data_IF_685424398085
#
_entry.id   IF_685424398085
#
_cell.length_a   1.000
_cell.length_b   1.000
_cell.length_c   1.000
_cell.angle_alpha   90.00
_cell.angle_beta   90.00
_cell.angle_gamma   90.00
#
_symmetry.space_group_name_H-M   'P 1'
#
loop_
_entity.id
_entity.type
_entity.pdbx_description
1 polymer ?
#
# COMPACT_ATOMS: atom_id res chain seq x y z
N UNK A 1 6.26 -6.37 12.95
CA UNK A 1 5.53 -5.85 12.04
C UNK A 1 4.52 -5.48 11.00
N UNK A 2 3.91 -4.84 10.22
CA UNK A 2 2.72 -4.14 9.97
C UNK A 2 2.59 -4.17 8.01
N UNK A 3 1.87 -4.67 7.81
CA UNK A 3 2.11 -5.17 5.96
C UNK A 3 0.72 -3.69 5.38
N UNK A 4 0.95 -3.15 4.51
CA UNK A 4 -0.20 -2.46 4.07
C UNK A 4 -0.16 -2.47 2.68
N UNK A 5 -1.43 -2.02 2.20
CA UNK A 5 -1.30 -1.48 0.75
C UNK A 5 -2.03 0.10 0.90
N UNK A 6 -0.70 0.72 -0.25
CA UNK A 6 -1.45 2.21 -0.45
C UNK A 6 -1.75 2.30 -1.91
N UNK A 7 -3.07 2.50 -1.96
CA UNK A 7 -3.60 2.75 -3.34
C UNK A 7 -3.80 4.55 -3.46
N UNK A 8 -3.20 4.76 -4.73
CA UNK A 8 -2.93 5.99 -5.32
C UNK A 8 -3.78 6.09 -5.93
N UNK A 9 -4.47 7.49 -6.00
CA UNK A 9 -5.89 7.86 -6.10
C UNK A 9 -5.81 7.78 -7.99
N UNK A 10 -5.02 8.16 -8.92
CA UNK A 10 -4.13 8.26 -10.61
C UNK A 10 -3.24 7.92 -10.34
N UNK A 11 -2.87 7.54 -11.94
CA UNK A 11 -1.35 6.69 -12.28
C UNK A 11 -0.42 8.04 -11.55
N UNK A 12 0.59 7.26 -10.78
CA UNK A 12 1.81 7.78 -10.24
C UNK A 12 2.73 8.64 -11.11
N UNK A 13 2.55 9.85 -10.69
CA UNK A 13 3.63 10.79 -11.96
C UNK A 13 4.86 10.33 -11.55
N UNK A 14 5.41 9.91 -10.40
CA UNK A 14 7.06 9.17 -10.59
C UNK A 14 6.65 7.88 -9.84
N UNK A 15 7.77 7.21 -9.56
CA UNK A 15 7.78 6.04 -8.91
C UNK A 15 8.98 5.44 -8.33
N UNK A 16 9.41 5.65 -7.29
CA UNK A 16 10.93 5.31 -6.42
C UNK A 16 11.39 3.73 -7.64
N UNK A 17 12.67 3.67 -7.49
CA UNK A 17 13.17 2.17 -7.56
C UNK A 17 12.52 1.34 -6.36
N UNK A 18 12.60 -0.12 -6.62
CA UNK A 18 12.00 -0.93 -5.60
C UNK A 18 13.05 -2.03 -5.61
N UNK A 19 13.06 -2.92 -4.30
CA UNK A 19 12.71 -2.23 -3.08
C UNK A 19 13.37 -0.77 -2.45
N UNK A 20 12.46 -0.36 -1.80
CA UNK A 20 12.89 1.28 -1.11
C UNK A 20 12.47 1.17 0.42
N UNK A 21 13.73 0.71 1.04
CA UNK A 21 14.04 1.34 2.82
C UNK A 21 13.78 2.88 3.45
N UNK A 22 13.07 3.48 4.16
CA UNK A 22 12.79 5.23 4.71
C UNK A 22 13.01 4.57 6.19
N UNK A 23 13.65 5.93 6.69
CA UNK A 23 15.09 6.62 6.17
C UNK A 23 15.83 5.74 5.13
N UNK A 24 16.60 6.33 4.27
CA UNK A 24 18.03 5.78 3.84
C UNK A 24 18.45 6.08 4.54
N UNK A 25 19.84 4.95 4.85
CA UNK A 25 21.01 4.65 5.68
C UNK A 25 21.22 4.51 6.64
N UNK A 26 19.98 4.08 7.58
CA UNK A 26 19.18 3.87 8.74
C UNK A 26 19.06 2.45 9.28
N UNK A 27 18.06 1.98 10.61
CA UNK A 27 17.29 1.38 11.06
C UNK A 27 15.74 1.87 10.04
N UNK A 28 15.52 0.74 8.94
CA UNK A 28 14.44 1.23 8.50
C UNK A 28 13.03 1.35 8.88
N UNK A 29 11.91 1.99 9.00
CA UNK A 29 11.15 2.26 9.38
C UNK A 29 9.69 1.96 8.17
N UNK A 30 9.75 2.35 7.37
CA UNK A 30 8.96 1.94 6.18
C UNK A 30 9.80 1.30 4.86
N UNK A 31 9.20 0.10 4.16
CA UNK A 31 9.69 -0.33 3.25
C UNK A 31 8.57 -0.64 2.37
N UNK A 32 8.98 -0.07 1.00
CA UNK A 32 8.12 -0.42 0.32
C UNK A 32 8.66 -1.37 -1.09
N UNK A 33 7.79 -2.51 -1.33
CA UNK A 33 7.97 -4.04 -1.31
C UNK A 33 7.70 -3.80 -3.36
N UNK A 34 6.64 -3.41 -3.67
CA UNK A 34 6.99 -3.63 -5.11
C UNK A 34 5.41 -2.56 -5.44
N UNK A 35 5.10 -2.33 -6.58
CA UNK A 35 4.50 -1.34 -7.30
C UNK A 35 3.75 -2.49 -8.51
N UNK A 36 2.26 -1.88 -8.44
CA UNK A 36 1.60 -1.92 -9.48
C UNK A 36 0.36 -1.44 -9.53
N UNK A 37 0.71 -0.38 -11.03
CA UNK A 37 -0.12 0.49 -11.44
C UNK A 37 -0.64 1.27 -10.37
N UNK A 38 -1.69 1.12 -9.59
CA UNK A 38 -1.78 1.90 -8.78
C UNK A 38 -1.68 1.68 -7.18
N UNK A 39 -0.88 0.37 -6.94
CA UNK A 39 -1.40 -0.31 -5.70
C UNK A 39 0.35 -0.64 -5.50
N UNK A 40 0.55 -0.15 -4.48
CA UNK A 40 1.72 -0.37 -3.65
C UNK A 40 2.02 -1.02 -2.46
N UNK A 41 2.47 -1.88 -2.41
CA UNK A 41 2.81 -2.95 -1.30
C UNK A 41 4.00 -2.63 -0.31
N UNK A 42 3.64 -2.40 1.05
CA UNK A 42 4.77 -2.51 1.82
C UNK A 42 4.66 -3.08 3.26
N UNK A 43 5.76 -2.21 4.15
CA UNK A 43 5.48 -2.79 5.46
C UNK A 43 6.31 -1.58 6.22
N UNK A 44 5.90 -1.62 7.50
CA UNK A 44 6.15 -0.17 8.32
C UNK A 44 6.25 -1.11 9.89
N UNK A 45 7.19 -0.41 10.81
CA UNK A 45 7.62 -1.19 12.01
C UNK A 45 7.08 -0.02 12.48
N UNK A 46 5.67 -0.51 13.71
CA UNK A 46 5.08 0.53 14.70
C UNK A 46 5.79 0.76 15.43
N UNK A 47 6.27 2.49 15.05
CA UNK A 47 6.86 3.45 15.75
C UNK A 47 6.37 5.20 15.35
N UNK A 48 6.05 6.01 16.24
CA UNK A 48 5.51 6.96 15.95
C UNK A 48 6.13 7.69 14.58
N UNK A 49 7.39 7.34 14.26
CA UNK A 49 8.26 8.46 12.97
C UNK A 49 7.48 7.24 11.77
N UNK A 50 7.24 6.81 11.74
CA UNK A 50 6.50 5.50 10.57
C UNK A 50 5.45 6.25 10.08
N UNK A 51 4.26 7.06 11.15
CA UNK A 51 3.29 7.67 9.92
C UNK A 51 4.06 8.55 9.53
N UNK A 52 5.00 9.60 9.87
CA UNK A 52 5.81 10.10 9.06
C UNK A 52 5.99 10.08 7.59
N UNK A 53 6.42 8.94 7.69
CA UNK A 53 7.30 8.18 6.44
C UNK A 53 5.61 7.99 5.42
N UNK A 54 4.80 6.93 5.76
CA UNK A 54 3.98 6.96 5.43
C UNK A 54 2.93 8.49 4.96
N UNK A 55 2.65 9.45 5.35
CA UNK A 55 2.70 10.35 4.73
C UNK A 55 3.98 11.15 3.69
N UNK A 56 4.96 10.75 3.59
CA UNK A 56 5.61 10.89 2.52
C UNK A 56 5.54 10.84 1.30
N UNK A 57 4.55 9.76 1.40
CA UNK A 57 4.54 8.90 0.30
C UNK A 57 3.36 9.53 -1.10
N UNK A 58 2.86 10.48 -0.37
CA UNK A 58 2.10 11.58 -1.51
C UNK A 58 3.16 11.89 -2.27
N UNK A 59 4.50 12.45 -1.53
CA UNK A 59 5.47 13.02 -2.55
C UNK A 59 6.10 12.04 -3.42
N UNK A 60 6.57 11.14 -3.13
CA UNK A 60 7.14 9.58 -3.37
C UNK A 60 6.72 9.39 -4.61
N UNK A 61 5.15 9.38 -5.05
CA UNK A 61 4.29 9.22 -5.98
C UNK A 61 4.04 10.49 -6.89
N UNK A 62 4.13 11.49 -5.95
CA UNK A 62 3.14 12.48 -6.98
C UNK A 62 1.82 13.07 -7.05
N UNK A 63 0.78 12.17 -6.03
CA UNK A 63 -0.41 11.34 -6.41
C UNK A 63 -0.66 11.52 -5.05
N UNK A 64 -1.83 11.62 -4.32
CA UNK A 64 -2.64 11.56 -2.95
C UNK A 64 -2.49 9.96 -2.76
N UNK A 65 -2.28 9.74 -1.68
CA UNK A 65 -1.96 7.94 -1.54
C UNK A 65 -3.19 7.86 -0.21
N UNK A 66 -3.53 6.59 -0.47
CA UNK A 66 -4.69 6.06 0.59
C UNK A 66 -3.59 4.76 1.29
N UNK A 67 -3.61 5.07 2.18
CA UNK A 67 -2.71 3.77 3.13
C UNK A 67 -3.91 2.32 3.79
N UNK A 68 -4.00 1.62 3.72
CA UNK A 68 -4.92 0.36 4.33
C UNK A 68 -4.14 -1.07 5.19
N UNK A 69 -4.38 -1.08 6.01
CA UNK A 69 -3.72 -2.50 6.28
C UNK A 69 -4.00 -3.95 5.43
N UNK A 70 -3.00 -4.63 5.25
CA UNK A 70 -3.07 -5.52 4.27
C UNK A 70 -4.35 -6.64 5.12
N UNK A 71 -4.62 -6.76 6.08
CA UNK A 71 -6.00 -7.17 6.55
C UNK A 71 -7.15 -6.82 6.37
N UNK A 72 -7.14 -5.43 6.58
CA UNK A 72 -8.66 -5.05 5.97
C UNK A 72 -8.49 -4.91 4.18
N UNK A 73 -7.03 -4.96 2.96
CA UNK A 73 -7.99 -5.31 2.11
C UNK A 73 -7.88 -6.48 2.16
N UNK A 74 -7.62 -7.96 2.58
CA UNK A 74 -7.87 -9.07 2.34
C UNK A 74 -9.03 -8.76 2.78
N UNK A 75 -9.88 -8.43 3.73
CA UNK A 75 -11.21 -8.85 3.76
C UNK A 75 -11.91 -8.00 3.08
N UNK A 76 -11.95 -6.93 2.10
CA UNK A 76 -12.19 -6.35 1.46
C UNK A 76 -12.57 -7.79 -0.08
N UNK A 77 -11.02 -8.20 -0.48
CA UNK A 77 -10.73 -8.97 -1.33
C UNK A 77 -11.87 -10.34 -1.17
N UNK A 78 -12.00 -10.75 -0.01
CA UNK A 78 -12.86 -11.49 0.22
C UNK A 78 -13.89 -11.43 0.02
N UNK A 79 -14.63 -10.44 0.71
CA UNK A 79 -15.91 -9.63 0.48
C UNK A 79 -15.92 -9.86 -1.27
N UNK A 80 -15.71 -8.97 -2.13
CA UNK A 80 -15.42 -9.01 -3.69
C UNK A 80 -15.88 -10.81 -3.94
N UNK A 81 -14.54 -11.24 -3.87
CA UNK A 81 -15.12 -13.13 -4.19
C UNK A 81 -15.76 -13.68 -4.39
N UNK A 82 -16.56 -13.22 -2.57
CA UNK A 82 -17.68 -14.32 -2.17
C UNK A 82 -19.06 -13.83 -3.07
N UNK A 83 -19.00 -12.89 -3.06
CA UNK A 83 -20.06 -11.51 -4.24
C UNK A 83 -19.93 -11.94 -5.75
N UNK A 84 -18.55 -11.96 -6.27
CA UNK A 84 -18.88 -12.86 -7.64
C UNK A 84 -18.69 -13.89 -7.53
N UNK A 85 -19.08 -14.71 -6.47
CA UNK A 85 -19.49 -16.52 -6.66
C UNK A 85 -21.10 -16.60 -6.39
N UNK A 86 -21.94 -15.41 -5.95
CA UNK A 86 -23.28 -15.22 -5.59
C UNK A 86 -23.79 -14.76 -6.93
N UNK A 87 -23.50 -13.75 -7.71
CA UNK A 87 -23.69 -13.30 -8.85
C UNK A 87 -23.34 -14.40 -10.73
N UNK A 88 -22.69 -15.35 -9.92
CA UNK A 88 -22.34 -16.34 -11.20
C UNK A 88 -23.17 -17.62 -10.87
N UNK A 89 -23.87 -18.10 -9.67
CA UNK A 89 -25.37 -18.73 -9.80
C UNK A 89 -26.65 -17.87 -9.89
N UNK A 90 -26.60 -17.43 -10.17
CA UNK A 90 -27.97 -16.10 -10.62
C UNK A 90 -28.19 -15.88 -11.89
N UNK A 91 -27.15 -16.37 -13.13
CA UNK A 91 -27.43 -15.77 -14.38
C UNK A 91 -27.23 -17.95 -14.72
#
# INVERSE_FOLDING_TARGET
MVRFVSVLARRPRAAPRLPLALPAGGAWLLELLAHDGRYVLGQYRRQPKAIGHLGSLDRLFGVPVTTRNLNTIRAIVRVLQGAAKQGAAAG
#
